data_IF_434448952147
#
_entry.id   IF_434448952147
#
_cell.length_a   1.000
_cell.length_b   1.000
_cell.length_c   1.000
_cell.angle_alpha   90.00
_cell.angle_beta   90.00
_cell.angle_gamma   90.00
#
_symmetry.space_group_name_H-M   'P 1'
#
loop_
_entity.id
_entity.type
_entity.pdbx_description
1 polymer ?
2 non-polymer ?
3 water ?
#
# COMPACT_ATOMS: atom_id res chain seq x y z
C UNK A 1 -21.14 6.79 -14.15
N UNK A 2 -21.17 8.01 -13.52
CA UNK A 2 -20.17 8.63 -12.66
C UNK A 2 -19.90 7.87 -11.39
N UNK A 3 -20.95 7.30 -10.80
CA UNK A 3 -20.75 6.58 -9.52
C UNK A 3 -19.95 5.34 -9.83
N UNK A 4 -20.25 4.68 -10.95
CA UNK A 4 -19.49 3.48 -11.33
C UNK A 4 -18.03 3.85 -11.59
N UNK A 5 -17.77 4.91 -12.28
CA UNK A 5 -16.37 5.25 -12.57
C UNK A 5 -15.66 5.43 -11.23
N UNK A 6 -16.30 6.08 -10.29
CA UNK A 6 -15.74 6.40 -8.99
C UNK A 6 -15.46 5.15 -8.20
N UNK A 7 -16.38 4.19 -8.19
CA UNK A 7 -16.17 2.93 -7.49
C UNK A 7 -14.93 2.25 -8.07
N UNK A 8 -14.66 2.27 -9.34
CA UNK A 8 -13.50 1.57 -9.92
C UNK A 8 -12.21 2.29 -9.53
N UNK A 9 -12.29 3.60 -9.47
CA UNK A 9 -11.15 4.44 -9.10
C UNK A 9 -10.80 4.11 -7.64
N UNK A 10 -11.81 3.98 -6.78
CA UNK A 10 -11.54 3.65 -5.37
C UNK A 10 -11.01 2.22 -5.26
N UNK A 11 -11.54 1.30 -6.06
CA UNK A 11 -11.01 -0.06 -6.07
C UNK A 11 -9.54 -0.12 -6.41
N UNK A 12 -9.16 0.62 -7.42
CA UNK A 12 -7.77 0.58 -7.87
C UNK A 12 -6.90 1.24 -6.81
N UNK A 13 -7.39 2.32 -6.20
CA UNK A 13 -6.62 2.95 -5.14
C UNK A 13 -6.53 2.04 -3.93
N UNK A 14 -7.54 1.28 -3.55
CA UNK A 14 -7.34 0.33 -2.46
C UNK A 14 -6.27 -0.72 -2.75
N UNK A 15 -6.14 -1.18 -3.98
CA UNK A 15 -5.12 -2.15 -4.40
C UNK A 15 -3.76 -1.47 -4.32
N UNK A 16 -3.64 -0.25 -4.79
CA UNK A 16 -2.41 0.54 -4.65
C UNK A 16 -2.02 0.61 -3.18
N UNK A 17 -2.93 0.93 -2.27
CA UNK A 17 -2.62 1.07 -0.84
C UNK A 17 -2.08 -0.24 -0.29
N UNK A 18 -2.71 -1.35 -0.58
CA UNK A 18 -2.24 -2.65 -0.11
C UNK A 18 -0.81 -2.87 -0.60
N UNK A 19 -0.53 -2.57 -1.83
CA UNK A 19 0.86 -2.79 -2.29
C UNK A 19 1.86 -1.86 -1.57
N UNK A 20 1.48 -0.62 -1.29
CA UNK A 20 2.38 0.32 -0.58
C UNK A 20 2.51 -0.10 0.87
N UNK A 21 1.46 -0.57 1.57
CA UNK A 21 1.59 -1.14 2.89
C UNK A 21 2.57 -2.29 2.88
N UNK A 22 2.54 -3.18 1.89
CA UNK A 22 3.52 -4.25 1.87
C UNK A 22 4.93 -3.68 1.71
N UNK A 23 5.07 -2.74 0.88
CA UNK A 23 6.40 -2.20 0.57
C UNK A 23 6.95 -1.54 1.82
N UNK A 24 6.19 -0.76 2.53
CA UNK A 24 6.58 -0.07 3.77
C UNK A 24 6.81 -1.10 4.86
N UNK A 25 5.98 -2.11 5.07
CA UNK A 25 6.32 -3.11 6.10
C UNK A 25 7.64 -3.82 5.80
N UNK A 26 7.86 -4.14 4.56
CA UNK A 26 9.14 -4.83 4.23
C UNK A 26 10.31 -3.89 4.51
N UNK A 27 10.18 -2.61 4.20
CA UNK A 27 11.26 -1.62 4.45
C UNK A 27 11.47 -1.44 5.93
N UNK A 28 10.45 -1.39 6.73
CA UNK A 28 10.54 -1.25 8.18
C UNK A 28 11.33 -2.42 8.77
N UNK A 29 11.07 -3.61 8.34
CA UNK A 29 11.80 -4.79 8.83
C UNK A 29 13.29 -4.69 8.44
N UNK A 30 13.53 -4.30 7.21
CA UNK A 30 14.94 -4.16 6.77
C UNK A 30 15.64 -3.12 7.63
N UNK A 31 15.04 -2.01 7.97
CA UNK A 31 15.64 -0.95 8.78
C UNK A 31 15.80 -1.50 10.17
N UNK A 32 14.92 -2.29 10.73
CA UNK A 32 15.11 -2.85 12.07
C UNK A 32 16.28 -3.84 12.11
N UNK A 33 16.56 -4.47 11.03
CA UNK A 33 17.73 -5.36 10.97
C UNK A 33 19.00 -4.50 11.06
N UNK A 34 19.01 -3.28 10.65
CA UNK A 34 20.14 -2.37 10.82
C UNK A 34 20.21 -1.76 12.20
N UNK A 35 19.09 -1.37 12.78
CA UNK A 35 19.09 -0.62 14.00
C UNK A 35 17.82 -0.92 14.80
N UNK A 36 18.01 -1.38 16.04
CA UNK A 36 16.98 -1.47 17.08
C UNK A 36 17.02 -0.14 17.77
X LIG B 1 5.28 -3.65 14.00
X LIG B 1 6.23 -3.40 12.96
X LIG B 1 3.93 -3.42 13.54
#
# INVERSE_FOLDING_TARGET
XKVSALKEKVSALKEQFLMLMFKVSALKEKVSALKE
SO4 S O1 O3
#
